data_IF_351223519015
#
_entry.id   IF_351223519015
#
_cell.length_a   1.000
_cell.length_b   1.000
_cell.length_c   1.000
_cell.angle_alpha   90.00
_cell.angle_beta   90.00
_cell.angle_gamma   90.00
#
_symmetry.space_group_name_H-M   'P 1'
#
loop_
_entity.id
_entity.type
_entity.pdbx_description
1 polymer ?
#
# COMPACT_ATOMS: atom_id res chain seq x y z
N UNK A 1 -11.74 13.71 -4.37
CA UNK A 1 -11.94 12.48 -3.93
C UNK A 1 -10.50 12.14 -3.84
N UNK A 2 -9.81 11.38 -2.67
CA UNK A 2 -8.76 10.57 -2.68
C UNK A 2 -9.36 9.37 -2.29
N UNK A 3 -8.56 8.35 -2.70
CA UNK A 3 -8.70 7.35 -3.09
C UNK A 3 -7.32 5.81 -3.12
N UNK A 4 -7.18 5.27 -2.20
CA UNK A 4 -5.97 4.54 -1.89
C UNK A 4 -6.73 3.08 -2.11
N UNK A 5 -5.52 2.90 -3.18
CA UNK A 5 -5.48 1.35 -3.25
C UNK A 5 -4.59 0.44 -2.50
N UNK A 6 -4.99 -0.76 -2.39
CA UNK A 6 -3.88 -1.70 -1.23
C UNK A 6 -3.95 -2.97 -2.37
N UNK A 7 -2.66 -3.62 -2.33
CA UNK A 7 -2.19 -5.12 -2.50
C UNK A 7 -1.76 -5.67 -2.15
N UNK A 8 -2.57 -6.18 -0.71
CA UNK A 8 -2.35 -6.94 0.35
C UNK A 8 -0.86 -7.87 -0.06
N UNK A 9 0.07 -7.89 1.04
CA UNK A 9 1.28 -9.22 0.90
C UNK A 9 1.66 -9.11 2.07
N UNK A 10 2.11 -10.19 2.50
CA UNK A 10 2.92 -10.25 3.77
C UNK A 10 4.55 -10.12 3.91
N UNK A 11 5.20 -10.43 3.18
CA UNK A 11 6.52 -9.81 2.52
C UNK A 11 6.79 -8.31 1.74
N UNK A 12 5.85 -8.54 0.37
CA UNK A 12 5.70 -6.47 -0.14
C UNK A 12 4.44 -6.67 -0.19
N UNK A 13 4.02 -5.24 0.54
CA UNK A 13 2.61 -4.29 0.09
C UNK A 13 2.61 -3.95 -0.75
N UNK A 14 1.95 -3.67 -1.67
CA UNK A 14 1.84 -2.70 -2.47
C UNK A 14 1.11 -1.33 -2.26
N UNK A 15 0.63 -0.04 -2.54
CA UNK A 15 -0.23 0.83 -2.41
C UNK A 15 -0.30 1.76 -3.84
N UNK A 16 -0.96 2.66 -3.65
CA UNK A 16 -1.39 3.55 -5.19
C UNK A 16 -2.65 4.38 -4.31
N UNK A 17 -2.07 5.91 -4.28
CA UNK A 17 -3.16 7.15 -4.27
C UNK A 17 -3.10 8.28 -5.33
N UNK A 18 -4.46 7.84 -5.67
CA UNK A 18 -5.19 8.92 -6.69
C UNK A 18 -5.72 9.84 -6.28
N UNK A 19 -6.42 11.13 -7.07
CA UNK A 19 -7.00 11.77 -6.90
C UNK A 19 -7.76 12.05 -7.81
N UNK A 20 -9.51 11.48 -7.56
CA UNK A 20 -9.92 11.58 -8.51
C UNK A 20 -11.16 12.98 -8.09
N UNK A 21 -11.41 13.73 -9.31
CA UNK A 21 -11.72 14.85 -9.39
C UNK A 21 -12.11 15.11 -10.87
N UNK A 22 -13.82 15.36 -11.17
CA UNK A 22 -14.40 16.19 -12.50
C UNK A 22 -13.78 14.88 -13.85
N UNK A 23 -14.48 13.82 -13.01
CA UNK A 23 -14.10 12.39 -14.35
C UNK A 23 -12.82 12.44 -14.72
N UNK A 24 -11.32 12.85 -13.70
CA UNK A 24 -10.27 12.69 -14.22
C UNK A 24 -9.28 11.86 -13.22
N UNK A 25 -8.71 11.16 -13.36
CA UNK A 25 -7.76 10.31 -12.49
C UNK A 25 -6.50 11.62 -12.50
N UNK A 26 -5.90 11.37 -11.18
CA UNK A 26 -4.82 12.12 -11.29
C UNK A 26 -3.50 11.17 -10.39
N UNK A 27 -2.48 10.21 -10.56
CA UNK A 27 -1.92 9.69 -9.85
C UNK A 27 -1.23 10.27 -8.54
N UNK A 28 -1.17 10.41 -7.56
CA UNK A 28 -0.43 11.32 -6.07
C UNK A 28 0.68 10.47 -5.76
N UNK A 29 0.79 9.16 -5.57
CA UNK A 29 1.83 8.54 -5.45
C UNK A 29 1.60 7.33 -5.52
N UNK A 30 2.21 6.48 -5.32
CA UNK A 30 2.49 4.59 -5.17
C UNK A 30 3.93 4.30 -4.58
N UNK A 31 3.92 3.16 -4.25
CA UNK A 31 4.91 2.83 -3.51
C UNK A 31 4.89 1.21 -2.64
N UNK A 32 5.63 0.77 -1.99
CA UNK A 32 5.81 -0.94 -1.84
C UNK A 32 6.45 -0.72 -0.13
N UNK A 33 5.71 -1.18 0.80
CA UNK A 33 5.93 -1.71 2.09
C UNK A 33 6.44 -2.95 2.07
N UNK A 34 8.41 -3.00 2.36
CA UNK A 34 8.59 -4.09 2.51
C UNK A 34 9.50 -4.90 3.96
N UNK A 35 8.52 -6.46 4.29
CA UNK A 35 9.14 -6.66 5.48
C UNK A 35 10.06 -7.44 5.22
N UNK A 36 11.46 -7.56 6.04
CA UNK A 36 12.52 -8.21 5.88
C UNK A 36 11.82 -9.86 6.04
N UNK A 37 13.31 -10.79 5.36
CA UNK A 37 13.11 -12.13 5.15
C UNK A 37 13.28 -12.71 6.34
N UNK A 38 12.23 -13.73 7.16
CA UNK A 38 12.17 -14.58 8.16
C UNK A 38 12.13 -13.74 9.56
N UNK A 39 11.38 -12.46 9.50
CA UNK A 39 10.31 -11.66 10.38
C UNK A 39 9.20 -12.59 10.69
N UNK A 40 9.35 -12.99 11.91
CA UNK A 40 7.69 -13.14 12.50
C UNK A 40 6.41 -12.77 11.56
N UNK A 41 5.18 -13.77 11.70
CA UNK A 41 4.36 -13.17 11.03
C UNK A 41 3.63 -12.45 11.77
N UNK A 42 3.31 -12.44 13.43
CA UNK A 42 3.01 -11.66 14.24
C UNK A 42 3.99 -10.20 13.87
N UNK A 43 5.22 -10.11 13.96
CA UNK A 43 5.83 -8.51 14.03
C UNK A 43 5.56 -7.89 12.59
N UNK A 44 5.16 -9.11 11.42
CA UNK A 44 5.12 -8.57 10.12
C UNK A 44 3.73 -7.94 9.84
N UNK A 45 2.83 -8.14 10.80
CA UNK A 45 1.56 -7.59 10.82
C UNK A 45 1.20 -6.19 11.31
N UNK A 46 2.03 -6.13 12.64
CA UNK A 46 2.83 -4.88 13.50
C UNK A 46 2.89 -3.78 11.88
N UNK A 47 3.89 -4.04 10.96
CA UNK A 47 4.28 -3.05 9.58
C UNK A 47 2.91 -2.50 9.08
N UNK A 48 2.15 -3.83 8.95
CA UNK A 48 0.67 -3.52 7.72
C UNK A 48 -0.45 -3.21 8.15
N UNK A 49 -0.46 -3.41 9.76
CA UNK A 49 -2.14 -3.02 10.42
C UNK A 49 -1.47 -2.09 11.35
#
# INVERSE_FOLDING_TARGET
MRIIGIDPGTGILGFGVIDFSRGKLKMVTAGVVTTPAHTPIDERLEDIF
#
